data_IF_116573620185
#
_entry.id   IF_116573620185
#
_cell.length_a   1.000
_cell.length_b   1.000
_cell.length_c   1.000
_cell.angle_alpha   90.00
_cell.angle_beta   90.00
_cell.angle_gamma   90.00
#
_symmetry.space_group_name_H-M   'P 1'
#
loop_
_entity.id
_entity.type
_entity.pdbx_description
1 polymer ?
#
# COMPACT_ATOMS: atom_id res chain seq x y z
N UNK A 1 -70.77 31.80 -12.03
CA UNK A 1 -69.81 30.00 -13.22
C UNK A 1 -69.50 30.94 -14.38
N UNK A 2 -67.95 31.15 -14.28
CA UNK A 2 -67.40 31.67 -15.73
C UNK A 2 -66.14 32.20 -15.38
N UNK A 3 -65.09 30.87 -14.96
CA UNK A 3 -64.07 30.47 -15.60
C UNK A 3 -62.71 30.92 -16.35
N UNK A 4 -61.83 30.93 -15.14
CA UNK A 4 -60.65 31.82 -15.09
C UNK A 4 -59.87 30.91 -15.92
N UNK A 5 -59.14 32.08 -17.48
CA UNK A 5 -58.29 31.68 -18.30
C UNK A 5 -56.83 31.50 -17.92
N UNK A 6 -55.97 30.27 -17.47
CA UNK A 6 -54.70 29.82 -16.90
C UNK A 6 -54.05 30.38 -17.95
N UNK A 7 -52.85 31.18 -18.48
CA UNK A 7 -52.09 31.12 -19.46
C UNK A 7 -50.60 30.17 -18.88
N UNK A 8 -50.77 29.28 -19.40
CA UNK A 8 -49.34 28.87 -19.52
C UNK A 8 -48.52 29.11 -20.31
N UNK A 9 -47.10 29.28 -20.03
CA UNK A 9 -46.18 29.88 -21.18
C UNK A 9 -45.43 28.52 -20.97
N UNK A 10 -45.20 27.46 -21.96
CA UNK A 10 -43.89 26.61 -22.14
C UNK A 10 -42.52 26.68 -22.53
N UNK A 11 -41.71 26.61 -22.03
CA UNK A 11 -40.13 27.26 -22.49
C UNK A 11 -39.95 26.15 -23.61
N UNK A 12 -39.72 25.88 -24.67
CA UNK A 12 -38.89 25.62 -25.89
C UNK A 12 -37.61 25.32 -25.27
N UNK A 13 -36.92 24.55 -25.31
CA UNK A 13 -35.60 24.33 -24.78
C UNK A 13 -34.96 23.82 -26.19
N UNK A 14 -34.58 24.81 -26.85
CA UNK A 14 -34.27 24.36 -28.21
C UNK A 14 -32.81 23.00 -28.32
N UNK A 15 -32.73 21.94 -28.31
CA UNK A 15 -31.31 20.84 -28.35
C UNK A 15 -30.91 21.60 -29.51
N UNK A 16 -29.72 22.45 -29.59
CA UNK A 16 -28.99 22.75 -31.04
C UNK A 16 -27.78 21.55 -30.56
N UNK A 17 -27.49 20.76 -31.21
CA UNK A 17 -26.56 19.42 -31.73
C UNK A 17 -25.87 20.00 -32.62
N UNK A 18 -25.06 21.03 -31.62
CA UNK A 18 -23.59 21.64 -32.69
C UNK A 18 -22.81 20.25 -33.33
N UNK A 19 -22.47 19.88 -34.14
CA UNK A 19 -22.03 18.94 -35.11
C UNK A 19 -20.33 19.63 -35.05
N UNK A 20 -19.34 19.51 -34.53
CA UNK A 20 -18.35 19.33 -33.94
C UNK A 20 -17.60 19.46 -35.26
N UNK A 21 -17.04 20.15 -36.20
CA UNK A 21 -16.66 20.09 -37.30
C UNK A 21 -14.92 19.86 -37.13
N UNK A 22 -14.10 18.53 -37.34
CA UNK A 22 -13.06 18.24 -36.74
C UNK A 22 -12.02 19.29 -37.54
N UNK A 23 -11.29 19.88 -37.03
CA UNK A 23 -10.17 20.96 -37.41
C UNK A 23 -9.45 20.07 -37.45
N UNK A 24 -8.94 19.20 -38.70
CA UNK A 24 -7.38 18.46 -38.69
C UNK A 24 -6.12 19.63 -38.10
N UNK A 25 -5.89 19.08 -36.80
CA UNK A 25 -4.58 19.80 -36.76
C UNK A 25 -3.40 18.93 -36.84
N UNK A 26 -2.45 19.42 -38.36
CA UNK A 26 -1.26 18.89 -38.34
C UNK A 26 -0.25 19.17 -37.63
N UNK A 27 -0.55 18.01 -36.47
CA UNK A 27 0.90 18.45 -35.36
C UNK A 27 0.97 16.33 -34.46
N UNK A 28 1.89 16.25 -35.23
CA UNK A 28 1.76 14.67 -34.84
C UNK A 28 2.02 14.45 -33.52
N UNK A 29 0.46 13.80 -33.06
CA UNK A 29 0.76 13.28 -31.58
C UNK A 29 1.68 11.95 -31.78
N UNK A 30 2.44 12.33 -31.02
CA UNK A 30 3.49 11.50 -30.73
C UNK A 30 2.61 11.10 -28.99
N UNK A 31 2.09 9.82 -29.75
CA UNK A 31 2.06 8.59 -28.15
C UNK A 31 3.48 8.63 -27.98
N UNK A 32 3.28 9.30 -26.86
CA UNK A 32 4.73 8.93 -26.05
C UNK A 32 4.62 7.26 -25.87
N UNK A 33 5.46 6.92 -26.39
CA UNK A 33 5.52 5.40 -26.37
C UNK A 33 5.71 5.31 -24.85
N UNK A 34 4.71 4.86 -23.73
CA UNK A 34 5.11 4.50 -22.50
C UNK A 34 6.38 3.36 -22.30
N UNK A 35 7.43 4.26 -21.34
CA UNK A 35 8.40 3.45 -21.62
C UNK A 35 8.28 1.89 -20.80
N UNK A 36 8.81 1.13 -22.03
CA UNK A 36 8.47 -0.30 -21.95
C UNK A 36 8.80 -0.60 -20.44
N UNK A 37 7.84 -1.02 -19.66
CA UNK A 37 8.08 -1.48 -18.42
C UNK A 37 9.52 -2.51 -17.78
N UNK A 38 10.67 -2.20 -17.34
CA UNK A 38 11.90 -2.59 -17.19
C UNK A 38 11.61 -4.17 -17.05
N UNK A 39 12.35 -4.60 -17.83
CA UNK A 39 11.38 -6.06 -17.82
C UNK A 39 12.60 -6.67 -17.24
N UNK A 40 12.81 -6.80 -15.82
CA UNK A 40 13.81 -7.39 -14.55
C UNK A 40 12.69 -8.16 -14.29
N UNK A 41 12.90 -9.69 -14.08
CA UNK A 41 12.19 -10.28 -13.26
C UNK A 41 12.28 -9.73 -11.62
N UNK A 42 11.06 -9.15 -11.38
CA UNK A 42 10.77 -9.76 -9.41
C UNK A 42 11.66 -10.76 -9.05
N UNK A 43 12.55 -10.41 -8.16
CA UNK A 43 13.15 -11.95 -7.76
C UNK A 43 13.58 -11.99 -6.25
N UNK A 44 11.57 -12.56 -5.84
CA UNK A 44 11.44 -12.50 -4.51
C UNK A 44 12.51 -13.15 -3.86
N UNK A 45 13.10 -12.91 -2.86
CA UNK A 45 14.26 -13.48 -1.99
C UNK A 45 13.79 -15.17 -1.81
N UNK A 46 14.14 -15.80 -2.42
CA UNK A 46 13.79 -17.24 -1.65
C UNK A 46 14.10 -17.47 -0.43
N UNK A 47 13.62 -16.86 0.26
CA UNK A 47 14.05 -17.36 2.09
C UNK A 47 12.81 -17.33 2.41
N UNK A 48 12.06 -18.22 3.46
CA UNK A 48 11.64 -18.53 4.20
C UNK A 48 11.68 -17.41 5.25
N UNK A 49 11.03 -16.52 6.04
CA UNK A 49 10.86 -15.84 6.67
C UNK A 49 11.07 -16.02 8.15
N UNK A 50 12.64 -16.93 8.56
CA UNK A 50 12.55 -17.65 9.38
C UNK A 50 13.38 -16.28 10.20
N UNK A 51 13.09 -16.34 11.74
CA UNK A 51 13.63 -15.07 12.06
C UNK A 51 15.14 -15.97 12.98
N UNK A 52 15.82 -15.91 12.08
CA UNK A 52 17.30 -16.41 12.10
C UNK A 52 18.18 -15.16 11.63
N UNK A 53 19.15 -15.06 12.39
CA UNK A 53 20.24 -13.61 12.21
C UNK A 53 20.75 -13.48 10.75
N UNK A 54 20.39 -14.11 9.87
CA UNK A 54 20.90 -13.81 8.54
C UNK A 54 19.53 -12.68 8.16
N UNK A 55 19.89 -11.49 7.64
CA UNK A 55 19.51 -10.54 6.90
C UNK A 55 18.83 -11.29 5.35
N UNK A 56 17.62 -10.60 5.02
CA UNK A 56 16.96 -11.38 4.45
C UNK A 56 17.35 -11.06 2.91
N UNK A 57 17.31 -11.42 1.66
CA UNK A 57 17.94 -10.84 0.56
C UNK A 57 17.05 -9.48 0.06
N UNK A 58 16.14 -9.01 0.76
CA UNK A 58 15.35 -8.22 0.30
C UNK A 58 16.03 -7.13 0.22
N UNK A 59 17.05 -6.77 0.90
CA UNK A 59 17.90 -5.29 1.12
C UNK A 59 18.19 -5.22 0.11
N UNK A 60 18.62 -6.12 -1.14
CA UNK A 60 19.39 -5.83 -2.31
C UNK A 60 18.52 -5.52 -3.34
N UNK A 61 17.00 -5.36 -2.83
CA UNK A 61 15.65 -4.73 -3.82
C UNK A 61 15.53 -3.82 -2.77
N UNK A 62 14.20 -3.06 -3.75
CA UNK A 62 13.17 -1.94 -3.31
C UNK A 62 14.16 -0.54 -2.69
N UNK A 63 13.54 0.03 -2.31
CA UNK A 63 14.25 1.55 -1.66
C UNK A 63 13.84 0.97 -0.18
N UNK A 64 15.39 1.70 0.61
CA UNK A 64 15.76 1.47 1.86
C UNK A 64 15.76 2.70 2.90
N UNK A 65 14.93 3.26 3.89
CA UNK A 65 15.42 4.66 4.84
C UNK A 65 15.04 3.93 6.15
N UNK A 66 15.80 5.12 7.27
CA UNK A 66 16.19 5.14 8.28
C UNK A 66 14.23 5.36 8.50
N UNK A 67 13.64 4.39 10.03
CA UNK A 67 12.57 5.17 10.35
C UNK A 67 12.93 5.38 12.18
N UNK A 68 11.97 6.74 11.62
CA UNK A 68 12.00 7.61 13.18
C UNK A 68 10.87 6.81 13.84
N UNK A 69 11.24 5.64 14.89
CA UNK A 69 9.69 5.33 15.81
C UNK A 69 9.29 6.48 16.81
N UNK A 70 8.08 6.41 16.61
CA UNK A 70 7.44 7.64 17.13
C UNK A 70 7.79 7.87 18.20
N UNK A 71 8.05 9.73 17.89
CA UNK A 71 8.79 10.44 18.56
C UNK A 71 7.34 10.96 19.99
N UNK A 72 7.63 10.52 21.13
CA UNK A 72 6.68 11.28 22.23
C UNK A 72 6.85 12.97 21.63
N UNK A 73 6.07 13.58 22.62
CA UNK A 73 6.06 15.09 22.52
C UNK A 73 7.69 15.83 23.09
N UNK A 74 8.05 14.63 23.21
CA UNK A 74 9.60 15.11 23.53
C UNK A 74 10.82 15.14 22.99
N UNK A 75 11.19 14.29 21.73
CA UNK A 75 12.15 13.58 21.30
C UNK A 75 12.58 12.02 21.55
N UNK A 76 11.92 11.51 22.41
CA UNK A 76 12.28 10.37 23.13
C UNK A 76 11.51 9.01 21.93
N UNK A 77 12.54 7.64 22.01
CA UNK A 77 11.96 6.82 21.10
C UNK A 77 10.47 5.74 21.71
N UNK A 78 9.55 5.66 21.29
CA UNK A 78 8.37 5.16 22.24
C UNK A 78 8.68 3.07 22.12
N UNK A 79 9.84 3.15 22.89
CA UNK A 79 9.78 1.89 23.15
C UNK A 79 8.67 0.43 23.26
N UNK A 80 7.74 1.31 23.80
CA UNK A 80 6.38 0.32 24.65
C UNK A 80 5.95 0.54 23.37
N UNK A 81 5.29 1.20 22.42
CA UNK A 81 5.01 0.74 21.28
C UNK A 81 5.85 0.25 20.36
N UNK A 82 6.72 0.08 20.83
CA UNK A 82 7.96 -0.53 19.25
C UNK A 82 7.86 -1.89 19.70
N UNK A 83 7.86 -2.15 21.31
CA UNK A 83 7.78 -3.49 21.67
C UNK A 83 6.54 -4.14 21.78
N UNK A 84 5.35 -3.16 21.45
CA UNK A 84 4.12 -3.81 21.44
C UNK A 84 3.73 -4.33 19.37
N UNK A 85 4.52 -3.73 18.90
CA UNK A 85 4.67 -3.85 17.64
C UNK A 85 5.05 -5.52 17.27
N UNK A 86 6.31 -5.59 18.29
CA UNK A 86 7.12 -6.78 17.32
C UNK A 86 6.88 -8.05 18.92
N UNK A 87 5.47 -7.54 19.33
CA UNK A 87 5.27 -9.05 20.29
C UNK A 87 6.25 -9.26 21.02
N UNK A 88 7.47 -8.35 21.45
CA UNK A 88 9.03 -8.90 22.11
C UNK A 88 9.05 -7.46 22.80
N UNK A 89 9.74 -8.17 23.65
CA UNK A 89 10.68 -6.96 24.62
C UNK A 89 11.27 -6.44 23.84
N UNK A 90 11.80 -5.30 23.54
CA UNK A 90 12.72 -4.35 22.87
C UNK A 90 13.64 -3.99 23.85
N UNK A 91 14.85 -3.93 23.99
CA UNK A 91 15.63 -3.05 24.83
C UNK A 91 16.09 -1.78 24.22
N UNK A 92 16.96 -2.02 23.42
CA UNK A 92 18.07 -0.39 23.02
C UNK A 92 17.74 -1.46 21.21
N UNK A 93 16.66 -0.55 20.91
CA UNK A 93 17.03 -0.96 19.37
C UNK A 93 17.55 -0.18 18.48
N UNK A 94 18.63 -0.19 17.55
CA UNK A 94 19.31 0.88 16.55
C UNK A 94 19.17 0.51 15.74
N UNK A 95 19.78 1.21 14.92
CA UNK A 95 19.32 1.39 13.12
C UNK A 95 18.16 0.78 12.41
N UNK A 96 16.90 1.58 13.18
CA UNK A 96 15.41 0.88 12.62
C UNK A 96 15.46 1.38 11.32
N UNK A 97 15.24 0.60 10.12
CA UNK A 97 15.14 0.87 8.79
C UNK A 97 14.06 0.38 7.88
N UNK A 98 13.42 0.34 7.19
CA UNK A 98 12.51 0.25 6.21
C UNK A 98 12.98 0.23 5.07
N UNK A 99 12.56 -1.19 4.37
CA UNK A 99 12.15 -1.26 2.74
C UNK A 99 10.91 -1.73 2.51
N UNK A 100 11.29 -0.81 1.35
CA UNK A 100 10.07 -1.39 0.73
C UNK A 100 10.41 -2.07 -0.83
N UNK A 101 9.54 -2.95 -0.88
CA UNK A 101 9.72 -3.27 -2.61
C UNK A 101 8.36 -3.82 -3.03
N UNK A 102 7.85 -3.17 -4.05
CA UNK A 102 6.29 -3.25 -4.36
C UNK A 102 6.24 -3.36 -5.99
N UNK A 103 5.51 -4.24 -6.77
CA UNK A 103 5.18 -4.72 -7.86
C UNK A 103 3.34 -4.30 -8.04
N UNK A 104 3.68 -3.28 -9.43
CA UNK A 104 1.85 -3.10 -10.08
C UNK A 104 1.51 -4.79 -9.91
N UNK A 105 0.32 -4.95 -9.33
CA UNK A 105 -0.46 -6.19 -9.65
C UNK A 105 -1.78 -5.64 -9.85
N UNK A 106 -2.56 -5.82 -11.18
CA UNK A 106 -3.69 -5.59 -11.71
C UNK A 106 -3.92 -3.40 -11.27
N UNK A 107 -4.72 -3.67 -10.74
CA UNK A 107 -5.41 -1.90 -10.40
C UNK A 107 -4.72 -1.53 -9.32
N UNK A 108 -3.31 -2.24 -8.28
CA UNK A 108 -3.05 -2.21 -6.91
C UNK A 108 -1.50 -2.47 -7.18
N UNK A 109 -0.61 -2.73 -5.82
CA UNK A 109 0.54 -2.74 -5.44
C UNK A 109 0.55 -4.19 -4.84
N UNK A 110 1.29 -4.78 -5.03
CA UNK A 110 1.41 -5.86 -4.16
C UNK A 110 3.32 -6.51 -4.11
N UNK A 111 3.51 -7.01 -2.87
CA UNK A 111 5.20 -7.21 -2.46
C UNK A 111 5.31 -7.20 -1.01
N UNK A 112 6.41 -6.63 -0.94
CA UNK A 112 6.82 -6.79 0.82
C UNK A 112 7.54 -5.69 1.34
N UNK A 113 7.35 -5.20 2.59
CA UNK A 113 8.06 -4.45 3.11
C UNK A 113 8.44 -4.89 4.40
N UNK A 114 9.72 -4.71 4.81
CA UNK A 114 10.49 -5.00 5.72
C UNK A 114 11.10 -4.17 6.91
N UNK A 115 10.91 -4.10 8.20
CA UNK A 115 11.41 -3.94 9.26
C UNK A 115 12.59 -4.30 9.54
N UNK A 116 13.93 -3.57 9.95
CA UNK A 116 14.79 -4.35 10.61
C UNK A 116 15.19 -3.11 11.80
N UNK A 117 15.97 -3.73 12.83
CA UNK A 117 16.98 -3.13 13.45
C UNK A 117 18.00 -4.24 14.38
N UNK A 118 18.64 -3.75 15.33
CA UNK A 118 20.00 -4.30 15.78
C UNK A 118 19.10 -4.32 17.17
N UNK A 119 18.71 -5.10 18.21
CA UNK A 119 18.70 -5.04 19.63
C UNK A 119 19.53 -6.12 20.63
N UNK A 120 20.44 -4.72 21.26
CA UNK A 120 21.27 -5.55 22.25
C UNK A 120 22.82 -6.12 21.00
N UNK A 121 23.05 -6.02 20.23
CA UNK A 121 23.94 -6.55 18.83
C UNK A 121 23.16 -7.47 18.28
N UNK A 122 22.23 -8.03 18.32
CA UNK A 122 21.46 -8.87 17.51
C UNK A 122 20.29 -8.10 16.72
N UNK A 123 20.86 -8.37 15.08
CA UNK A 123 19.99 -8.08 13.96
C UNK A 123 18.70 -8.81 14.07
N UNK A 124 17.51 -8.34 14.19
CA UNK A 124 16.28 -8.31 14.35
C UNK A 124 15.65 -7.62 12.76
N UNK A 125 14.24 -8.75 11.90
CA UNK A 125 13.91 -8.59 10.85
C UNK A 125 12.47 -8.64 10.39
N UNK A 126 11.49 -8.12 9.96
CA UNK A 126 10.21 -8.37 9.96
C UNK A 126 9.79 -8.11 8.39
N UNK A 127 9.46 -9.50 7.90
CA UNK A 127 8.66 -9.02 6.51
C UNK A 127 7.40 -9.05 6.21
N UNK A 128 6.67 -8.26 6.22
CA UNK A 128 5.20 -8.40 5.97
C UNK A 128 5.23 -8.53 4.28
N UNK A 129 3.79 -9.34 3.79
CA UNK A 129 3.40 -9.44 2.29
C UNK A 129 2.27 -8.68 2.07
N UNK A 130 2.04 -8.84 0.83
CA UNK A 130 0.56 -8.49 0.54
C UNK A 130 1.10 -8.87 -1.09
N UNK A 131 -0.18 -9.82 -1.47
CA UNK A 131 0.10 -9.87 -2.94
C UNK A 131 1.30 -10.81 -3.40
N UNK A 132 1.73 -11.65 -2.74
CA UNK A 132 3.07 -12.81 -2.85
C UNK A 132 2.78 -13.84 -2.67
N UNK A 133 2.80 -14.65 -3.26
CA UNK A 133 2.18 -16.31 -2.99
C UNK A 133 3.48 -17.30 -2.80
N UNK A 134 4.34 -16.66 -3.02
CA UNK A 134 6.11 -17.81 -2.23
C UNK A 134 6.03 -17.83 -0.87
N UNK A 135 5.46 -16.62 -0.13
CA UNK A 135 5.70 -16.63 1.27
C UNK A 135 4.52 -16.83 2.30
N UNK A 136 3.57 -17.49 1.88
CA UNK A 136 2.60 -17.57 2.47
C UNK A 136 3.02 -18.73 3.86
N UNK A 137 2.73 -18.17 5.20
CA UNK A 137 3.51 -19.03 5.59
C UNK A 137 2.87 -20.33 6.48
N UNK A 138 2.57 -21.70 6.11
CA UNK A 138 1.61 -22.77 5.90
C UNK A 138 1.46 -23.42 4.62
N UNK A 139 2.15 -23.15 4.06
CA UNK A 139 2.01 -23.55 2.53
C UNK A 139 2.80 -24.58 2.18
N UNK A 140 2.66 -25.77 3.06
CA UNK A 140 2.63 -27.05 2.26
C UNK A 140 0.83 -27.62 1.76
N UNK A 141 0.60 -26.38 2.35
CA UNK A 141 -1.20 -27.21 1.75
C UNK A 141 -1.53 -25.81 0.66
N UNK A 142 -0.87 -24.83 -0.09
CA UNK A 142 -1.40 -24.50 -0.97
C UNK A 142 -1.67 -25.53 -2.19
N UNK A 143 -2.49 -25.88 -2.96
CA UNK A 143 -3.24 -26.66 -4.00
C UNK A 143 -2.06 -26.01 -5.09
N UNK A 144 -0.79 -26.72 -5.25
CA UNK A 144 -0.06 -26.87 -6.51
C UNK A 144 -0.76 -27.08 -7.62
N UNK A 145 -1.97 -27.26 -7.56
CA UNK A 145 -2.35 -27.04 -8.90
C UNK A 145 -3.30 -25.92 -9.33
N UNK A 146 -3.20 -25.16 -8.45
CA UNK A 146 -3.70 -23.35 -8.70
C UNK A 146 -2.88 -23.35 -10.31
N UNK A 147 -4.27 -23.11 -11.05
CA UNK A 147 -3.24 -22.39 -12.63
C UNK A 147 -2.75 -21.06 -12.32
N UNK A 148 -1.98 -20.51 -12.85
CA UNK A 148 -1.37 -19.22 -13.13
C UNK A 148 -2.30 -18.14 -13.48
N UNK A 149 -3.05 -18.41 -13.76
CA UNK A 149 -4.41 -17.47 -13.87
C UNK A 149 -5.01 -17.54 -12.99
N UNK A 150 -5.43 -18.21 -11.78
CA UNK A 150 -6.19 -18.09 -10.39
C UNK A 150 -5.26 -17.58 -9.48
N UNK A 151 -3.24 -18.00 -9.38
CA UNK A 151 -2.80 -17.37 -9.11
C UNK A 151 -2.82 -15.79 -9.58
N UNK A 152 -2.77 -15.05 -9.98
CA UNK A 152 -2.73 -13.89 -11.15
C UNK A 152 -4.14 -13.34 -10.05
N UNK A 153 -5.14 -13.48 -10.04
CA UNK A 153 -6.63 -13.21 -9.56
C UNK A 153 -6.26 -13.07 -8.16
N UNK A 154 -5.77 -14.19 -7.12
CA UNK A 154 -5.60 -14.05 -5.97
C UNK A 154 -4.54 -12.70 -5.74
N UNK A 155 -3.97 -12.61 -6.63
CA UNK A 155 -2.45 -11.81 -5.94
C UNK A 155 -2.92 -9.92 -6.40
N UNK A 156 -3.52 -10.21 -7.38
CA UNK A 156 -4.48 -8.60 -8.25
C UNK A 156 -5.43 -8.67 -6.80
N UNK A 157 -6.29 -9.38 -6.25
CA UNK A 157 -7.36 -9.21 -5.11
C UNK A 157 -6.75 -8.81 -3.84
N UNK A 158 -5.65 -9.30 -3.62
CA UNK A 158 -5.02 -8.97 -2.49
C UNK A 158 -4.15 -7.39 -2.53
N UNK A 159 -3.54 -7.09 -3.61
CA UNK A 159 -2.93 -5.92 -4.00
C UNK A 159 -4.14 -4.39 -4.34
N UNK A 160 -5.30 -4.91 -4.71
CA UNK A 160 -6.37 -3.72 -5.31
C UNK A 160 -6.70 -2.72 -4.03
N UNK A 161 -6.03 -2.96 -2.92
CA UNK A 161 -6.46 -2.36 -1.66
C UNK A 161 -4.92 -1.28 -1.27
N UNK A 162 -4.01 -1.78 -1.91
CA UNK A 162 -2.59 -0.77 -1.96
C UNK A 162 -2.74 0.21 -3.18
N UNK A 163 -2.69 1.45 -3.24
CA UNK A 163 -2.79 2.12 -4.30
C UNK A 163 -2.69 3.36 -3.98
N UNK A 164 -2.34 4.12 -4.90
CA UNK A 164 -2.76 5.67 -5.17
C UNK A 164 -4.00 5.99 -4.72
N UNK A 165 -4.19 7.69 -4.01
CA UNK A 165 -5.06 8.04 -4.04
C UNK A 165 -5.48 9.57 -4.78
N UNK A 166 -6.40 9.86 -5.43
CA UNK A 166 -6.50 11.57 -5.92
C UNK A 166 -6.54 12.45 -4.81
N UNK A 167 -5.90 12.67 -3.64
CA UNK A 167 -6.04 13.44 -2.90
C UNK A 167 -5.95 14.68 -3.25
N UNK A 168 -6.07 15.64 -4.38
CA UNK A 168 -5.37 16.69 -4.82
C UNK A 168 -4.40 16.77 -5.01
N UNK A 169 -3.63 17.79 -5.12
CA UNK A 169 -2.15 18.31 -5.97
C UNK A 169 -0.94 17.05 -5.72
N UNK A 170 -0.98 16.63 -4.54
CA UNK A 170 -0.08 15.49 -4.15
C UNK A 170 -1.30 13.92 -3.82
N UNK A 171 -0.20 13.11 -5.14
CA UNK A 171 -1.08 11.78 -5.03
C UNK A 171 -0.13 10.99 -3.43
N UNK A 172 -1.45 10.69 -2.84
CA UNK A 172 -0.74 10.24 -1.67
C UNK A 172 -1.48 8.52 -1.87
N UNK A 173 -0.52 7.55 -1.08
CA UNK A 173 -0.51 6.44 -0.86
C UNK A 173 -0.76 5.61 0.18
N UNK A 174 -1.66 4.24 0.12
CA UNK A 174 -1.21 3.30 1.39
C UNK A 174 -1.57 2.17 0.98
N UNK A 175 -0.54 1.32 1.48
CA UNK A 175 -0.90 -0.61 1.61
C UNK A 175 -1.02 -1.09 2.70
N UNK A 176 -1.91 -2.18 2.85
CA UNK A 176 -1.67 -2.98 3.95
C UNK A 176 -0.63 -4.42 3.72
N UNK A 177 -0.46 -4.55 4.60
CA UNK A 177 1.04 -5.43 4.69
C UNK A 177 0.80 -6.48 5.82
N UNK A 178 1.02 -7.80 5.55
CA UNK A 178 0.67 -8.47 7.21
C UNK A 178 1.40 -9.80 7.35
N UNK A 179 1.82 -9.86 8.41
CA UNK A 179 2.31 -11.72 9.09
C UNK A 179 1.58 -12.46 9.67
N UNK A 180 2.16 -13.08 10.39
CA UNK A 180 1.15 -14.10 11.42
C UNK A 180 0.86 -13.38 12.37
N UNK A 181 1.67 -12.57 12.57
CA UNK A 181 1.12 -11.31 14.62
C UNK A 181 0.23 -9.87 14.29
N UNK A 182 0.74 -9.45 13.02
CA UNK A 182 -0.37 -8.25 12.60
C UNK A 182 -0.34 -7.73 11.40
N UNK A 183 -0.67 -7.12 11.56
CA UNK A 183 -0.90 -6.10 9.91
C UNK A 183 -0.44 -4.86 9.65
N UNK A 184 0.55 -4.64 9.14
CA UNK A 184 0.85 -2.85 8.61
C UNK A 184 0.37 -2.02 7.97
N UNK A 185 0.03 -0.86 8.10
CA UNK A 185 -0.81 0.11 6.80
C UNK A 185 0.61 0.72 6.18
N UNK A 186 1.53 0.92 5.39
CA UNK A 186 2.59 2.18 5.48
C UNK A 186 1.24 2.73 4.20
N UNK A 187 1.83 4.51 4.83
CA UNK A 187 1.01 5.25 4.29
C UNK A 187 2.22 6.38 3.74
N UNK A 188 1.55 6.85 2.62
CA UNK A 188 2.92 7.80 1.97
C UNK A 188 1.95 9.57 1.82
N UNK A 189 2.39 10.25 2.85
CA UNK A 189 1.46 11.68 2.95
C UNK A 189 1.90 12.43 2.44
N UNK A 190 3.41 12.56 2.08
CA UNK A 190 4.52 13.77 1.74
C UNK A 190 5.59 13.46 1.28
N UNK A 191 6.01 14.63 0.43
CA UNK A 191 6.95 14.14 -1.20
C UNK A 191 6.75 16.08 -1.55
N UNK A 192 7.93 16.43 -1.67
CA UNK A 192 7.76 17.79 -2.42
C UNK A 192 8.12 17.68 -4.20
N UNK A 193 6.41 17.77 -4.14
CA UNK A 193 6.01 17.63 -5.61
C UNK A 193 6.17 19.35 -6.18
N UNK A 194 6.51 18.97 -7.19
CA UNK A 194 7.14 20.22 -8.31
C UNK A 194 7.81 20.79 -7.97
N UNK A 195 8.76 21.26 -8.88
CA UNK A 195 9.84 22.24 -9.22
C UNK A 195 9.55 23.39 -10.27
N UNK A 196 8.37 22.66 -11.04
CA UNK A 196 7.83 23.32 -12.11
C UNK A 196 7.95 22.83 -13.31
N UNK A 197 8.98 21.64 -13.16
CA UNK A 197 9.55 21.39 -14.79
C UNK A 197 8.66 19.76 -15.34
N UNK A 198 7.28 19.50 -14.33
CA UNK A 198 6.85 18.88 -14.91
C UNK A 198 7.43 16.63 -14.07
N UNK A 199 8.49 17.40 -13.33
CA UNK A 199 8.90 15.77 -12.97
C UNK A 199 8.50 15.95 -11.48
N UNK A 200 8.00 14.44 -11.70
CA UNK A 200 6.99 14.21 -10.44
C UNK A 200 8.03 14.32 -8.93
N UNK A 201 8.04 14.05 -7.92
CA UNK A 201 8.81 13.21 -6.39
C UNK A 201 9.53 12.29 -7.26
N UNK A 202 11.02 12.48 -6.79
CA UNK A 202 11.90 11.40 -6.69
C UNK A 202 11.84 10.31 -6.02
N UNK A 203 11.30 11.58 -4.44
CA UNK A 203 11.67 11.07 -2.94
C UNK A 203 10.25 11.12 -2.76
N UNK A 204 9.61 10.05 -1.29
CA UNK A 204 8.36 10.63 -0.63
C UNK A 204 8.40 10.20 1.02
N UNK A 205 7.92 10.70 1.56
CA UNK A 205 7.89 10.41 3.37
C UNK A 205 6.68 9.84 3.60
N UNK A 206 6.39 9.85 4.60
CA UNK A 206 4.92 8.93 5.03
C UNK A 206 5.20 8.20 6.91
N UNK A 207 4.55 7.22 6.80
CA UNK A 207 4.18 6.90 8.38
C UNK A 207 3.83 5.35 8.28
N UNK A 208 4.47 5.08 9.01
CA UNK A 208 4.01 3.27 9.22
C UNK A 208 2.61 3.08 10.63
N UNK A 209 1.52 2.28 10.31
CA UNK A 209 0.55 2.09 11.21
C UNK A 209 0.44 0.39 11.47
N UNK A 210 0.45 0.10 12.87
CA UNK A 210 0.31 -1.21 13.24
C UNK A 210 -0.99 -1.73 13.96
N UNK A 211 -1.44 -3.02 13.69
CA UNK A 211 -2.40 -3.60 14.86
C UNK A 211 -1.80 -4.97 14.71
N UNK A 212 -1.73 -5.77 15.81
CA UNK A 212 -1.67 -7.21 16.54
C UNK A 212 -2.79 -7.82 16.02
N UNK A 213 -2.36 -9.03 16.07
CA UNK A 213 -3.93 -9.90 16.12
C UNK A 213 -3.98 -10.51 17.14
N UNK A 214 -5.57 -10.62 18.25
CA UNK A 214 -5.81 -10.79 19.47
C UNK A 214 -5.29 -12.14 19.71
N UNK A 215 -5.18 -13.29 18.76
CA UNK A 215 -5.14 -14.23 18.55
C UNK A 215 -3.45 -14.79 17.59
N UNK A 216 -2.87 -15.61 18.45
CA UNK A 216 -1.97 -15.84 17.60
C UNK A 216 -1.51 -16.70 16.37
N UNK A 217 -2.88 -17.07 16.01
CA UNK A 217 -2.79 -17.99 14.43
C UNK A 217 -3.90 -17.34 13.86
N UNK A 218 -4.03 -16.37 12.85
CA UNK A 218 -5.14 -16.05 12.07
C UNK A 218 -5.21 -17.45 11.28
N UNK A 219 -6.66 -17.92 10.85
CA UNK A 219 -6.87 -18.85 9.98
C UNK A 219 -6.21 -18.16 8.70
N UNK A 220 -5.05 -18.57 8.35
CA UNK A 220 -4.30 -18.59 7.08
C UNK A 220 -5.52 -19.23 6.22
N UNK A 221 -6.49 -19.00 5.04
CA UNK A 221 -6.54 -18.99 4.15
C UNK A 221 -6.20 -18.08 2.93
N UNK A 222 -7.17 -18.54 1.32
CA UNK A 222 -6.94 -17.62 0.43
C UNK A 222 -6.99 -16.57 0.96
N UNK A 223 -7.75 -16.22 1.95
CA UNK A 223 -7.73 -14.68 2.18
C UNK A 223 -7.18 -14.10 3.26
N UNK A 224 -6.62 -12.55 3.04
CA UNK A 224 -5.53 -12.30 4.19
C UNK A 224 -6.94 -11.09 5.12
N UNK A 225 -6.25 -11.04 5.95
CA UNK A 225 -7.11 -10.51 7.09
C UNK A 225 -7.74 -9.41 7.17
N UNK A 226 -7.65 -8.27 6.09
CA UNK A 226 -8.32 -7.29 5.73
C UNK A 226 -9.66 -7.63 4.81
N UNK A 227 -9.76 -9.18 4.54
CA UNK A 227 -11.00 -9.66 3.91
C UNK A 227 -12.06 -10.27 4.69
N UNK A 228 -11.28 -10.63 6.01
CA UNK A 228 -11.96 -11.53 6.84
C UNK A 228 -12.85 -10.37 7.83
N UNK A 229 -14.09 -10.28 7.52
CA UNK A 229 -15.27 -9.52 8.08
C UNK A 229 -15.71 -9.87 9.64
N UNK A 230 -15.41 -11.47 9.85
CA UNK A 230 -16.05 -11.67 11.22
C UNK A 230 -15.25 -12.58 12.13
N UNK A 231 -15.57 -12.71 13.39
CA UNK A 231 -14.09 -13.12 14.46
C UNK A 231 -12.90 -12.08 14.80
N UNK A 232 -12.34 -13.29 15.60
CA UNK A 232 -11.21 -12.42 16.37
C UNK A 232 -10.27 -11.45 15.10
N UNK A 233 -10.42 -12.02 14.07
CA UNK A 233 -9.61 -12.13 12.83
C UNK A 233 -9.84 -10.91 11.94
N UNK A 234 -10.44 -10.14 12.28
CA UNK A 234 -11.03 -8.71 11.62
C UNK A 234 -10.14 -7.65 12.02
N UNK A 235 -9.06 -7.69 11.14
CA UNK A 235 -7.74 -6.65 10.92
C UNK A 235 -8.10 -5.23 9.89
N UNK A 236 -9.57 -5.65 9.54
CA UNK A 236 -10.08 -4.21 8.55
C UNK A 236 -9.78 -3.24 9.05
N UNK A 237 -8.51 -1.94 8.44
CA UNK A 237 -9.03 -0.58 8.47
C UNK A 237 -9.89 -0.12 7.49
N UNK A 238 -10.11 0.82 7.78
CA UNK A 238 -11.61 1.94 7.05
C UNK A 238 -12.69 1.31 6.90
N UNK A 239 -12.93 0.12 8.07
CA UNK A 239 -14.17 -0.67 8.27
C UNK A 239 -15.33 -0.09 7.42
N UNK A 240 -16.22 -0.62 6.25
CA UNK A 240 -17.80 -0.20 5.99
C UNK A 240 -18.34 -1.30 5.39
N UNK A 241 -19.55 -1.67 6.45
CA UNK A 241 -19.79 -2.78 6.18
C UNK A 241 -18.84 -4.09 6.68
N UNK A 242 -19.31 -5.14 5.53
CA UNK A 242 -18.39 -6.33 5.34
C UNK A 242 -16.88 -5.88 4.47
N UNK A 243 -16.98 -4.82 4.07
CA UNK A 243 -15.60 -4.26 3.19
C UNK A 243 -14.57 -3.22 4.10
N UNK A 244 -13.78 -2.78 3.22
CA UNK A 244 -13.11 -1.85 3.84
C UNK A 244 -13.14 -0.77 2.56
N UNK A 245 -13.11 0.16 3.06
CA UNK A 245 -13.31 1.36 2.37
C UNK A 245 -12.37 2.72 2.34
N UNK A 246 -11.27 2.14 1.08
CA UNK A 246 -9.74 2.63 1.71
C UNK A 246 -10.01 4.30 1.20
N UNK A 247 -11.02 4.60 0.42
CA UNK A 247 -11.06 6.18 0.35
C UNK A 247 -11.36 6.94 1.01
N UNK A 248 -12.20 6.56 1.76
CA UNK A 248 -12.54 7.41 3.13
C UNK A 248 -11.68 8.38 3.91
N UNK A 249 -10.72 7.70 4.16
CA UNK A 249 -9.27 8.50 4.66
C UNK A 249 -7.83 8.08 3.95
N UNK A 250 -6.85 8.57 4.40
CA UNK A 250 -5.31 8.28 4.38
C UNK A 250 -5.19 7.43 5.40
N UNK A 251 -5.50 7.84 6.77
CA UNK A 251 -4.55 6.76 8.14
C UNK A 251 -5.68 5.97 8.37
N UNK A 252 -5.11 4.69 8.35
CA UNK A 252 -6.54 3.89 9.04
C UNK A 252 -6.76 3.70 10.27
N UNK A 253 -8.23 3.78 10.30
CA UNK A 253 -9.17 3.85 11.90
C UNK A 253 -8.69 2.29 12.61
N UNK A 254 -9.81 2.51 13.38
CA UNK A 254 -9.93 0.72 13.60
C UNK A 254 -9.12 -0.13 14.06
N UNK A 255 -8.38 0.41 15.54
CA UNK A 255 -7.08 0.53 16.59
C UNK A 255 -5.87 -0.13 15.69
N UNK A 256 -5.75 0.98 14.33
CA UNK A 256 -4.25 0.86 14.10
C UNK A 256 -3.38 2.04 14.82
N UNK A 257 -2.39 2.23 15.44
CA UNK A 257 -2.15 2.61 16.11
C UNK A 257 -0.25 3.06 14.92
N UNK A 258 -0.50 4.62 14.93
CA UNK A 258 0.76 4.80 14.23
C UNK A 258 1.91 4.58 15.27
N UNK A 259 3.37 3.76 14.71
CA UNK A 259 4.44 3.53 15.08
C UNK A 259 5.69 4.15 14.67
N UNK A 260 5.74 4.53 13.62
CA UNK A 260 7.02 5.22 12.55
C UNK A 260 6.79 6.52 11.76
N UNK A 261 7.29 7.36 11.42
CA UNK A 261 7.65 7.79 10.57
C UNK A 261 8.87 7.84 9.50
N UNK A 262 9.27 8.04 8.15
CA UNK A 262 10.49 7.96 7.06
C UNK A 262 10.25 9.34 6.62
N UNK A 263 11.42 9.37 5.89
CA UNK A 263 11.63 10.18 4.79
C UNK A 263 12.34 9.82 3.69
N UNK A 264 12.40 10.60 2.42
CA UNK A 264 13.09 10.12 1.32
C UNK A 264 13.45 9.05 1.00
N UNK A 265 12.20 8.06 0.06
CA UNK A 265 11.93 6.77 -0.01
C UNK A 265 12.05 7.09 -1.45
N UNK A 266 13.01 6.38 -1.97
CA UNK A 266 13.18 6.54 -3.59
C UNK A 266 11.92 5.99 -3.84
N UNK A 267 11.24 6.44 -5.20
CA UNK A 267 10.23 5.87 -5.02
C UNK A 267 10.32 5.06 -6.52
N UNK A 268 10.98 4.91 -7.48
CA UNK A 268 11.41 4.23 -8.41
C UNK A 268 11.50 2.51 -8.18
N UNK A 269 12.86 2.71 -7.12
CA UNK A 269 13.22 1.72 -6.37
C UNK A 269 12.09 1.25 -5.59
N UNK A 270 10.80 1.44 -4.91
CA UNK A 270 10.20 1.29 -4.01
C UNK A 270 9.11 0.23 -4.82
N UNK A 271 9.00 0.94 -6.12
CA UNK A 271 8.23 0.44 -6.73
C UNK A 271 8.44 -0.48 -7.68
N UNK A 272 9.73 -0.77 -8.23
CA UNK A 272 10.36 -1.41 -9.10
C UNK A 272 9.90 -0.72 -10.57
N UNK A 273 10.09 0.96 -10.84
CA UNK A 273 9.65 1.08 -11.93
C UNK A 273 8.81 1.46 -12.74
N UNK A 274 7.53 1.21 -12.52
CA UNK A 274 6.14 0.98 -12.36
C UNK A 274 5.70 2.39 -12.41
N UNK A 275 5.01 2.95 -13.44
CA UNK A 275 4.39 3.88 -13.23
C UNK A 275 3.83 4.45 -12.33
N UNK A 276 3.88 5.57 -11.40
CA UNK A 276 3.17 5.97 -10.47
C UNK A 276 1.69 6.73 -11.20
N UNK A 277 0.66 6.22 -11.17
CA UNK A 277 -0.51 6.92 -12.26
C UNK A 277 -1.30 7.34 -11.03
#
# INVERSE_FOLDING_TARGET
MKQLTLLIIVPFLLFSCAEEKDSAVPGASTTTEVPAQPSGPFVPPTGNGNTGSTQSGLWSYGATTPLTINDTANGEFDLATFSEFNNLTVVNPQNVRLNVNLVRRGQGYGGRIAISYNDQGVYQEWVLVNGDINNFPGDEAYDQNISSSEEAKVLEQAAKYNRFLDAGAVPQFHGFFQDFYGAVVLVIDGGGFQTGDGQGPTTVSGSLWFRNFDDTVAPYGYYHCWQIWAGPYDCRAWKDGEGVNTFRSLEPDNGYVKFATFTDINLEDAFNGNEIQ
#
